data_IF_437084386407
#
_entry.id   IF_437084386407
#
_cell.length_a   1.000
_cell.length_b   1.000
_cell.length_c   1.000
_cell.angle_alpha   90.00
_cell.angle_beta   90.00
_cell.angle_gamma   90.00
#
_symmetry.space_group_name_H-M   'P 1'
#
loop_
_entity.id
_entity.type
_entity.pdbx_description
1 polymer ?
#
# COMPACT_ATOMS: atom_id res chain seq x y z
N UNK A 1 -49.58 42.38 -50.07
CA UNK A 1 -48.43 42.15 -49.42
C UNK A 1 -48.54 41.66 -47.77
N UNK A 2 -48.66 40.02 -47.33
CA UNK A 2 -48.33 39.52 -45.96
C UNK A 2 -47.15 39.17 -45.82
N UNK A 3 -46.69 40.22 -44.58
CA UNK A 3 -45.11 39.21 -43.98
C UNK A 3 -45.66 38.43 -43.39
N UNK A 4 -45.00 37.04 -43.29
CA UNK A 4 -44.93 35.73 -42.41
C UNK A 4 -43.94 36.31 -41.28
N UNK A 5 -44.13 36.18 -40.11
CA UNK A 5 -43.12 36.45 -39.08
C UNK A 5 -42.71 34.66 -38.89
N UNK A 6 -41.46 34.27 -38.93
CA UNK A 6 -41.10 33.06 -38.34
C UNK A 6 -40.38 33.23 -37.16
N UNK A 7 -40.77 32.50 -36.06
CA UNK A 7 -40.83 32.48 -34.69
C UNK A 7 -39.61 30.81 -34.33
N UNK A 8 -38.37 31.90 -34.60
CA UNK A 8 -37.20 30.66 -34.47
C UNK A 8 -37.26 30.30 -32.91
N UNK A 9 -37.99 29.27 -32.40
CA UNK A 9 -37.78 28.26 -30.81
C UNK A 9 -36.12 28.04 -30.44
N UNK A 10 -36.01 29.13 -30.20
CA UNK A 10 -34.28 28.16 -29.40
C UNK A 10 -34.58 27.48 -28.24
N UNK A 11 -34.30 26.03 -29.04
CA UNK A 11 -34.62 24.72 -27.88
C UNK A 11 -33.16 24.91 -26.87
N UNK A 12 -33.51 25.66 -25.71
CA UNK A 12 -32.19 24.90 -24.75
C UNK A 12 -32.10 24.21 -24.40
N UNK A 13 -31.45 23.03 -24.77
CA UNK A 13 -31.13 22.03 -23.82
C UNK A 13 -30.15 22.27 -23.20
N UNK A 14 -30.75 22.10 -21.85
CA UNK A 14 -30.07 22.13 -19.98
C UNK A 14 -29.60 20.68 -20.59
N UNK A 15 -28.20 20.57 -20.40
CA UNK A 15 -27.40 19.63 -20.22
C UNK A 15 -27.28 19.27 -18.89
N UNK A 16 -28.36 18.54 -18.26
CA UNK A 16 -28.47 17.97 -16.60
C UNK A 16 -26.92 17.68 -16.49
N UNK A 17 -26.14 18.32 -16.09
CA UNK A 17 -24.81 17.82 -15.78
C UNK A 17 -25.20 16.34 -14.42
N UNK A 18 -25.60 15.16 -14.25
CA UNK A 18 -25.76 14.77 -12.99
C UNK A 18 -24.09 15.29 -12.36
N UNK A 19 -25.09 15.52 -11.51
CA UNK A 19 -23.66 16.21 -10.11
C UNK A 19 -23.15 14.94 -9.50
N UNK A 20 -22.11 14.27 -10.24
CA UNK A 20 -21.04 13.45 -9.27
C UNK A 20 -20.65 14.26 -8.08
N UNK A 21 -21.11 13.93 -7.26
CA UNK A 21 -20.30 14.80 -5.84
C UNK A 21 -18.90 14.97 -5.90
N UNK A 22 -18.50 16.22 -5.92
CA UNK A 22 -17.50 16.53 -5.49
C UNK A 22 -16.81 16.21 -4.58
N UNK A 23 -15.55 15.75 -4.09
CA UNK A 23 -14.61 15.17 -3.38
C UNK A 23 -14.56 16.45 -2.39
N UNK A 24 -14.63 16.79 -1.32
CA UNK A 24 -13.81 17.71 -0.36
C UNK A 24 -12.33 18.15 -0.36
N UNK A 25 -11.93 17.01 -0.78
CA UNK A 25 -10.56 17.12 -1.21
C UNK A 25 -9.90 17.55 -1.95
N UNK A 26 -8.70 18.53 -1.93
CA UNK A 26 -8.06 19.52 -2.54
C UNK A 26 -7.41 18.31 -3.85
N UNK A 27 -7.03 18.93 -4.84
CA UNK A 27 -5.88 18.59 -5.98
C UNK A 27 -4.74 17.86 -5.43
N UNK A 28 -4.43 16.76 -5.50
CA UNK A 28 -3.40 15.90 -4.85
C UNK A 28 -3.12 14.53 -5.41
N UNK A 29 -2.49 13.94 -4.69
CA UNK A 29 -2.57 12.41 -4.31
C UNK A 29 -2.00 12.22 -2.61
N UNK A 30 -2.96 11.24 -2.31
CA UNK A 30 -3.20 10.93 -1.29
C UNK A 30 -2.85 9.48 -0.86
N UNK A 31 -2.51 9.34 0.16
CA UNK A 31 -2.48 7.28 0.87
C UNK A 31 -3.14 7.39 1.82
N UNK A 32 -3.58 6.09 2.27
CA UNK A 32 -3.68 5.41 3.51
C UNK A 32 -2.89 4.16 3.25
N UNK A 33 -3.42 3.60 4.35
CA UNK A 33 -2.50 2.18 4.62
C UNK A 33 -3.63 1.80 5.86
N UNK A 34 -3.67 0.19 6.36
CA UNK A 34 -4.02 -0.21 7.80
C UNK A 34 -3.11 0.18 8.20
N UNK A 35 -3.45 -0.11 9.60
CA UNK A 35 -2.52 0.24 11.19
C UNK A 35 -1.70 -1.51 11.31
N UNK A 36 -2.62 -2.03 10.85
CA UNK A 36 -2.18 -3.56 11.42
C UNK A 36 -2.25 -4.40 10.22
N UNK A 37 -1.73 -5.69 10.62
CA UNK A 37 -1.82 -6.94 9.75
C UNK A 37 -3.29 -7.36 9.66
N UNK A 38 -4.08 -8.20 8.93
CA UNK A 38 -5.13 -8.42 8.86
C UNK A 38 -5.03 -10.49 9.41
N UNK A 39 -6.31 -10.84 9.26
CA UNK A 39 -5.82 -12.67 10.28
C UNK A 39 -5.33 -13.00 8.49
N UNK A 40 -5.35 -12.33 7.51
CA UNK A 40 -4.49 -12.99 5.77
C UNK A 40 -3.25 -12.72 6.00
N UNK A 41 -2.53 -11.92 7.54
CA UNK A 41 -1.14 -11.40 7.03
C UNK A 41 -0.85 -10.59 6.23
N UNK A 42 -2.01 -9.75 5.48
CA UNK A 42 -2.02 -8.55 4.48
C UNK A 42 -2.40 -7.47 5.38
N UNK A 43 -1.77 -6.35 5.02
CA UNK A 43 -2.34 -4.96 5.02
C UNK A 43 -2.38 -3.81 4.25
N UNK A 44 -3.35 -3.37 3.69
CA UNK A 44 -3.78 -2.87 2.51
C UNK A 44 -3.39 -1.56 2.65
N UNK A 45 -3.12 -0.94 1.29
CA UNK A 45 -2.47 0.43 0.91
C UNK A 45 -3.83 1.22 -0.51
N UNK A 46 -3.86 1.81 -0.29
CA UNK A 46 -4.35 3.01 -1.41
C UNK A 46 -3.89 4.05 -1.36
N UNK A 47 -3.60 4.21 -2.85
CA UNK A 47 -3.19 5.99 -3.28
C UNK A 47 -4.56 6.70 -4.21
N UNK A 48 -4.43 7.71 -3.99
CA UNK A 48 -6.03 8.57 -4.61
C UNK A 48 -5.28 9.71 -5.33
N UNK A 49 -5.70 9.74 -6.38
CA UNK A 49 -5.34 10.93 -6.92
C UNK A 49 -6.48 11.64 -6.99
N UNK A 50 -6.69 12.98 -6.84
CA UNK A 50 -7.62 14.20 -7.21
C UNK A 50 -7.18 15.25 -7.74
N UNK A 51 -8.05 15.62 -8.80
CA UNK A 51 -7.97 16.45 -10.10
C UNK A 51 -9.55 16.91 -10.17
N UNK A 52 -9.20 18.48 -10.28
CA UNK A 52 -10.47 19.05 -10.76
C UNK A 52 -11.24 18.53 -9.40
N UNK A 53 -11.88 18.37 -8.35
CA UNK A 53 -12.50 17.99 -7.22
C UNK A 53 -12.69 16.31 -7.59
N UNK A 54 -12.24 15.79 -8.14
CA UNK A 54 -13.03 14.39 -8.96
C UNK A 54 -11.65 13.33 -8.18
N UNK A 55 -12.34 12.33 -7.48
CA UNK A 55 -11.00 11.12 -8.02
C UNK A 55 -10.69 10.83 -9.44
N UNK A 56 -9.23 11.06 -9.94
CA UNK A 56 -9.03 10.83 -10.95
C UNK A 56 -8.46 9.66 -11.28
N UNK A 57 -7.85 9.09 -10.51
CA UNK A 57 -7.15 7.42 -10.03
C UNK A 57 -6.96 6.75 -8.75
N UNK A 58 -7.10 5.84 -9.04
CA UNK A 58 -7.13 4.52 -7.61
C UNK A 58 -6.26 3.93 -7.88
N UNK A 59 -4.72 3.53 -6.81
CA UNK A 59 -4.14 2.32 -6.78
C UNK A 59 -4.61 1.40 -5.37
N UNK A 60 -4.95 0.31 -5.55
CA UNK A 60 -5.02 -0.31 -3.89
C UNK A 60 -3.72 -1.79 -4.42
N UNK A 61 -3.13 -1.78 -3.37
CA UNK A 61 -2.21 -2.80 -3.02
C UNK A 61 -2.56 -3.61 -1.62
N UNK A 62 -1.57 -3.69 -1.54
CA UNK A 62 -0.75 -4.91 0.15
C UNK A 62 0.24 -5.48 0.11
N UNK A 63 0.95 -4.39 1.33
CA UNK A 63 2.28 -5.31 1.95
C UNK A 63 1.68 -6.71 3.04
N UNK A 64 2.61 -7.75 2.95
CA UNK A 64 2.63 -8.74 3.77
C UNK A 64 3.63 -9.05 4.66
N UNK A 65 3.29 -10.01 5.89
CA UNK A 65 3.86 -9.53 7.35
C UNK A 65 4.46 -11.75 7.11
N UNK A 66 4.42 -11.61 5.68
CA UNK A 66 5.03 -12.81 5.08
C UNK A 66 6.45 -12.58 4.62
N UNK A 67 7.09 -11.27 4.44
CA UNK A 67 8.52 -11.07 4.12
C UNK A 67 8.31 -11.15 2.27
N UNK A 68 7.55 -11.23 1.80
CA UNK A 68 7.26 -11.61 0.45
C UNK A 68 7.17 -9.52 -0.30
N UNK A 69 6.95 -9.59 -1.99
CA UNK A 69 6.32 -8.73 -2.26
C UNK A 69 4.74 -8.53 -2.45
N UNK A 70 4.80 -7.15 -2.86
CA UNK A 70 3.42 -6.93 -2.75
C UNK A 70 2.04 -7.85 -3.17
N UNK A 71 0.86 -7.35 -2.51
CA UNK A 71 -0.06 -8.09 -3.05
C UNK A 71 -0.15 -8.08 -4.82
N UNK A 72 -0.14 -7.12 -5.57
CA UNK A 72 -0.08 -7.46 -6.71
C UNK A 72 1.05 -8.33 -7.63
N UNK A 73 2.02 -7.93 -7.21
CA UNK A 73 3.35 -8.71 -7.61
C UNK A 73 3.32 -10.11 -7.06
N UNK A 74 2.49 -10.25 -5.56
CA UNK A 74 2.12 -11.90 -5.67
C UNK A 74 1.31 -12.55 -6.15
N UNK A 75 -0.21 -12.01 -6.82
CA UNK A 75 -1.00 -12.55 -8.19
C UNK A 75 -0.27 -12.72 -9.16
N UNK A 76 0.66 -11.63 -9.61
CA UNK A 76 0.86 -11.66 -10.76
C UNK A 76 2.35 -12.89 -10.97
N UNK A 77 2.31 -13.42 -9.83
CA UNK A 77 3.66 -15.07 -9.59
C UNK A 77 2.80 -15.95 -8.96
N UNK A 78 1.67 -15.38 -8.96
CA UNK A 78 1.20 -17.03 -8.68
C UNK A 78 1.03 -17.06 -6.92
N UNK A 79 1.66 -16.23 -6.44
CA UNK A 79 2.03 -16.98 -4.94
C UNK A 79 0.26 -16.03 -4.27
N UNK A 80 -0.32 -15.45 -5.28
CA UNK A 80 -1.83 -15.10 -4.21
C UNK A 80 -2.93 -15.41 -4.86
N UNK A 81 -3.17 -17.15 -5.54
CA UNK A 81 -3.96 -18.07 -6.45
C UNK A 81 -5.25 -17.86 -5.52
N UNK A 82 -6.35 -16.89 -6.06
CA UNK A 82 -7.89 -17.29 -5.31
C UNK A 82 -8.83 -18.11 -6.19
N UNK A 83 -8.47 -17.88 -7.63
CA UNK A 83 -9.09 -18.92 -8.52
C UNK A 83 -9.04 -20.31 -8.28
N UNK A 84 -7.79 -21.05 -7.93
CA UNK A 84 -6.94 -22.30 -7.83
C UNK A 84 -7.30 -22.96 -6.75
N UNK A 85 -7.33 -21.85 -5.33
CA UNK A 85 -7.30 -22.22 -3.66
C UNK A 85 -8.45 -22.06 -3.53
N UNK A 86 -9.04 -20.81 -3.60
CA UNK A 86 -9.64 -20.93 -3.07
C UNK A 86 -11.71 -20.54 -3.70
N UNK A 87 -11.64 -21.29 -5.04
CA UNK A 87 -12.78 -21.28 -6.02
C UNK A 87 -13.34 -19.57 -6.50
N UNK A 88 -12.21 -18.89 -6.37
CA UNK A 88 -13.16 -17.45 -6.93
C UNK A 88 -12.95 -17.29 -8.43
N UNK A 89 -13.96 -16.55 -8.85
CA UNK A 89 -14.19 -16.22 -9.94
C UNK A 89 -13.43 -15.59 -10.93
N UNK A 90 -12.80 -14.94 -10.31
CA UNK A 90 -11.52 -14.26 -10.71
C UNK A 90 -10.73 -13.91 -9.60
N UNK A 91 -8.99 -13.72 -9.87
CA UNK A 91 -7.63 -13.27 -9.32
C UNK A 91 -8.30 -11.48 -8.76
N UNK A 92 -7.85 -11.59 -7.25
CA UNK A 92 -7.54 -10.58 -6.20
C UNK A 92 -7.67 -9.44 -7.31
N UNK A 93 -6.49 -9.59 -7.89
CA UNK A 93 -6.73 -7.82 -9.16
C UNK A 93 -7.44 -7.22 -9.65
N UNK A 94 -7.79 -8.81 -10.39
CA UNK A 94 -9.51 -8.27 -11.21
C UNK A 94 -10.13 -7.85 -10.95
N UNK A 95 -10.50 -8.35 -9.63
CA UNK A 95 -11.71 -8.16 -8.84
C UNK A 95 -11.52 -6.56 -7.90
N UNK A 96 -10.11 -6.69 -7.84
CA UNK A 96 -9.94 -4.96 -7.07
C UNK A 96 -9.95 -3.94 -8.18
N UNK A 97 -9.65 -4.37 -9.33
CA UNK A 97 -9.70 -3.80 -10.33
C UNK A 97 -11.43 -2.88 -10.78
N UNK A 98 -12.35 -3.85 -10.39
CA UNK A 98 -13.65 -3.94 -10.60
C UNK A 98 -14.34 -2.63 -9.64
N UNK A 99 -13.69 -2.97 -8.18
CA UNK A 99 -13.82 -2.04 -7.33
C UNK A 99 -13.50 -0.13 -7.29
N UNK A 100 -12.14 -0.79 -8.05
CA UNK A 100 -11.24 0.63 -8.24
C UNK A 100 -12.38 1.23 -9.48
N UNK A 101 -12.70 0.56 -10.63
CA UNK A 101 -13.65 1.11 -11.63
C UNK A 101 -14.47 2.18 -10.98
N UNK A 102 -15.21 1.31 -10.31
CA UNK A 102 -16.74 1.32 -9.45
C UNK A 102 -16.37 3.19 -9.24
N UNK A 103 -15.89 2.87 -7.81
CA UNK A 103 -15.31 4.55 -7.35
C UNK A 103 -15.04 5.85 -8.06
N UNK A 104 -13.72 5.42 -9.25
CA UNK A 104 -13.74 6.28 -10.24
C UNK A 104 -14.82 6.33 -10.80
N UNK A 105 -15.57 5.49 -11.49
CA UNK A 105 -16.83 5.79 -11.85
C UNK A 105 -18.04 6.68 -11.84
N UNK A 106 -18.10 6.74 -10.55
CA UNK A 106 -19.57 6.92 -9.49
C UNK A 106 -19.16 8.05 -8.30
N UNK A 107 -17.75 8.07 -7.87
CA UNK A 107 -17.47 8.98 -7.05
C UNK A 107 -17.76 8.62 -5.86
N UNK A 108 -18.69 7.67 -5.59
CA UNK A 108 -18.79 7.79 -4.35
C UNK A 108 -18.33 6.94 -3.37
N UNK A 109 -17.56 8.24 -2.90
CA UNK A 109 -16.78 7.70 -1.16
C UNK A 109 -17.25 7.05 -0.47
N UNK A 110 -18.59 7.65 -0.12
CA UNK A 110 -19.68 7.10 1.00
C UNK A 110 -20.00 5.74 0.77
N UNK A 111 -19.58 4.98 -0.23
CA UNK A 111 -19.83 3.64 -0.26
C UNK A 111 -20.31 2.92 0.74
N UNK A 112 -21.55 2.64 1.28
CA UNK A 112 -22.10 1.39 2.42
C UNK A 112 -23.03 0.19 1.97
N UNK A 113 -23.13 -0.10 0.64
CA UNK A 113 -23.64 -1.29 0.19
C UNK A 113 -23.43 -2.35 0.35
N UNK A 114 -22.82 -2.90 1.52
CA UNK A 114 -22.23 -4.26 2.21
C UNK A 114 -23.52 -5.17 1.92
N UNK A 115 -22.99 -6.64 2.09
CA UNK A 115 -24.17 -7.70 2.44
C UNK A 115 -24.10 -7.85 3.43
N UNK A 116 -22.67 -8.00 4.03
CA UNK A 116 -22.37 -8.92 5.47
C UNK A 116 -21.62 -7.98 5.96
N UNK A 117 -21.27 -8.33 7.36
CA UNK A 117 -20.47 -7.84 8.06
C UNK A 117 -18.60 -7.82 7.99
N UNK A 118 -18.50 -8.72 6.67
CA UNK A 118 -16.93 -8.83 6.35
C UNK A 118 -16.88 -8.03 5.34
N UNK A 119 -17.50 -6.91 5.11
CA UNK A 119 -17.99 -5.99 4.03
C UNK A 119 -17.84 -6.51 2.19
N UNK A 120 -18.76 -7.60 2.58
CA UNK A 120 -18.67 -8.14 0.59
C UNK A 120 -19.96 -6.95 0.10
N UNK A 121 -20.27 -7.13 -1.00
CA UNK A 121 -21.56 -6.65 -1.46
C UNK A 121 -21.86 -7.13 -2.84
N UNK A 122 -23.04 -7.12 -3.37
CA UNK A 122 -23.49 -7.47 -4.78
C UNK A 122 -23.66 -6.43 -5.67
N UNK A 123 -23.56 -4.84 -4.83
CA UNK A 123 -23.62 -3.62 -6.15
C UNK A 123 -22.41 -3.86 -6.86
N UNK A 124 -21.12 -4.17 -6.80
CA UNK A 124 -19.93 -4.27 -7.65
C UNK A 124 -19.64 -5.27 -8.31
N UNK A 125 -20.70 -5.41 -9.72
CA UNK A 125 -19.89 -6.16 -10.42
C UNK A 125 -18.88 -7.08 -10.44
N UNK A 126 -18.07 -8.45 -10.61
CA UNK A 126 -17.16 -8.48 -10.94
C UNK A 126 -16.28 -8.80 -9.47
N UNK A 127 -16.86 -8.27 -8.10
CA UNK A 127 -16.14 -8.04 -6.71
C UNK A 127 -16.49 -9.00 -5.93
N UNK A 128 -16.29 -9.98 -5.46
CA UNK A 128 -16.84 -11.04 -4.34
C UNK A 128 -15.76 -11.32 -3.54
N UNK A 129 -14.87 -10.02 -2.80
CA UNK A 129 -14.23 -9.71 -2.04
C UNK A 129 -14.16 -8.70 -1.36
N UNK A 130 -13.57 -9.08 0.04
CA UNK A 130 -13.80 -7.82 1.03
C UNK A 130 -13.85 -6.00 0.72
N UNK A 131 -14.89 -5.31 0.23
CA UNK A 131 -14.48 -3.86 -0.52
C UNK A 131 -14.28 -3.12 0.61
N UNK A 132 -14.87 -2.79 1.73
CA UNK A 132 -15.26 -2.26 3.13
C UNK A 132 -13.92 -1.68 3.29
N UNK A 133 -12.84 -2.63 3.59
CA UNK A 133 -11.62 -1.98 3.93
C UNK A 133 -11.03 -1.19 2.63
N UNK A 134 -10.84 -1.19 1.75
CA UNK A 134 -10.75 -0.40 0.64
C UNK A 134 -11.82 1.12 0.62
N UNK A 135 -12.79 0.88 1.06
CA UNK A 135 -13.70 2.53 0.98
C UNK A 135 -13.05 3.07 2.11
N UNK A 136 -12.85 2.46 3.75
CA UNK A 136 -12.45 2.97 4.81
C UNK A 136 -11.52 3.28 4.49
N UNK A 137 -10.10 2.90 3.54
CA UNK A 137 -8.81 3.60 3.16
C UNK A 137 -8.94 4.54 2.82
N UNK A 138 -9.80 4.60 1.34
CA UNK A 138 -10.07 6.04 0.66
C UNK A 138 -10.61 6.92 1.66
N UNK A 139 -11.53 6.67 2.59
CA UNK A 139 -12.03 7.91 2.92
C UNK A 139 -10.82 8.24 3.71
N UNK A 140 -9.69 7.72 4.54
CA UNK A 140 -9.07 8.05 5.55
C UNK A 140 -7.56 8.44 4.49
N UNK A 141 -7.40 8.43 3.38
CA UNK A 141 -6.76 9.21 2.63
C UNK A 141 -7.63 10.73 2.27
N UNK A 142 -8.46 10.53 1.89
CA UNK A 142 -9.23 11.50 1.54
C UNK A 142 -9.40 12.55 2.45
N UNK A 143 -9.31 12.16 3.99
CA UNK A 143 -9.48 12.88 5.06
C UNK A 143 -8.06 13.69 5.34
N UNK A 144 -6.77 12.83 4.60
CA UNK A 144 -5.31 13.22 5.43
C UNK A 144 -4.66 14.43 3.96
N UNK A 145 -3.51 15.19 4.76
CA UNK A 145 -3.10 15.69 3.92
C UNK A 145 -2.35 15.01 2.56
N UNK A 146 -2.55 15.81 1.27
CA UNK A 146 -2.14 15.37 0.18
C UNK A 146 -0.90 14.79 0.76
N UNK A 147 0.07 13.71 -0.66
CA UNK A 147 1.79 13.40 -0.10
C UNK A 147 2.45 14.28 -1.07
N UNK A 148 3.17 15.26 -0.10
CA UNK A 148 4.38 15.78 -0.74
C UNK A 148 5.21 15.50 -1.87
N UNK A 149 5.14 16.36 -2.89
CA UNK A 149 6.34 15.86 -4.06
C UNK A 149 7.88 15.26 -3.37
N UNK A 150 8.09 14.45 -3.86
CA UNK A 150 9.48 14.02 -3.20
C UNK A 150 10.20 13.92 -4.68
N UNK A 151 11.41 13.28 -4.18
CA UNK A 151 12.70 13.10 -5.09
C UNK A 151 12.56 11.86 -5.66
N UNK A 152 12.21 11.05 -5.80
CA UNK A 152 11.88 9.77 -7.05
C UNK A 152 10.98 9.97 -7.90
N UNK A 153 11.38 9.72 -9.26
CA UNK A 153 10.97 9.66 -10.32
C UNK A 153 9.28 8.87 -10.36
N UNK A 154 9.42 7.43 -10.15
CA UNK A 154 7.86 6.58 -10.09
C UNK A 154 7.81 5.94 -9.24
N UNK A 155 6.29 6.21 -8.74
CA UNK A 155 5.82 5.69 -7.65
C UNK A 155 5.27 4.50 -7.88
N UNK A 156 5.62 3.34 -6.96
CA UNK A 156 5.04 1.92 -6.58
C UNK A 156 5.44 1.36 -5.81
N UNK A 157 5.57 0.76 -5.45
CA UNK A 157 5.73 -0.81 -4.79
C UNK A 157 7.43 -1.60 -4.95
N UNK A 158 8.27 -1.18 -4.17
CA UNK A 158 9.60 -1.67 -4.81
C UNK A 158 10.33 -2.95 -3.52
N UNK A 159 10.23 -3.96 -4.19
CA UNK A 159 10.93 -5.36 -2.97
C UNK A 159 12.22 -5.60 -3.44
N UNK A 160 13.08 -6.04 -2.77
CA UNK A 160 14.38 -6.12 -2.52
C UNK A 160 14.63 -7.35 -1.46
N UNK A 161 15.53 -8.53 -1.35
CA UNK A 161 16.15 -9.77 -0.84
C UNK A 161 17.47 -9.27 -0.92
N UNK A 162 17.93 -9.81 0.44
CA UNK A 162 18.94 -10.08 0.09
C UNK A 162 19.37 -11.50 -0.71
N UNK A 163 20.75 -11.86 -1.17
CA UNK A 163 20.80 -12.95 -2.58
C UNK A 163 20.79 -13.96 -1.86
N UNK A 164 21.41 -14.50 -0.51
CA UNK A 164 21.84 -15.52 0.36
C UNK A 164 20.59 -15.53 1.63
N UNK A 165 20.46 -16.50 2.57
CA UNK A 165 20.41 -16.73 3.82
C UNK A 165 21.84 -16.34 4.35
N UNK A 166 21.67 -15.42 5.28
CA UNK A 166 22.99 -15.15 6.57
C UNK A 166 23.19 -16.45 7.09
N UNK A 167 24.23 -16.75 7.06
CA UNK A 167 25.12 -17.86 7.35
C UNK A 167 24.81 -18.74 9.07
N UNK A 168 25.08 -16.93 9.62
CA UNK A 168 24.97 -17.52 10.97
C UNK A 168 23.57 -17.49 11.51
N UNK A 169 22.84 -16.60 10.99
CA UNK A 169 21.45 -16.49 11.86
C UNK A 169 20.06 -17.30 11.05
N UNK A 170 20.74 -17.77 9.72
CA UNK A 170 19.94 -18.59 8.48
C UNK A 170 18.62 -17.77 8.36
N UNK A 171 18.87 -16.26 8.21
CA UNK A 171 17.59 -15.38 8.09
C UNK A 171 18.04 -14.87 6.52
N UNK A 172 17.24 -14.78 6.01
CA UNK A 172 17.11 -13.61 4.48
C UNK A 172 16.37 -12.79 4.84
N UNK A 173 16.53 -11.53 4.80
CA UNK A 173 16.76 -9.93 4.91
C UNK A 173 15.78 -9.76 3.61
N UNK A 174 14.08 -9.35 3.71
CA UNK A 174 14.01 -8.62 2.65
C UNK A 174 13.24 -6.92 2.80
N UNK A 175 12.90 -6.30 1.89
CA UNK A 175 12.79 -4.85 2.26
C UNK A 175 11.54 -4.64 0.86
N UNK A 176 10.11 -4.01 1.29
CA UNK A 176 9.55 -3.68 0.59
C UNK A 176 9.40 -1.74 1.22
N UNK A 177 9.96 -1.38 -0.17
CA UNK A 177 9.55 0.17 0.09
C UNK A 177 8.41 0.48 -0.89
N UNK A 178 7.03 1.53 -0.67
CA UNK A 178 6.13 2.76 -0.90
C UNK A 178 6.77 4.14 -1.14
N UNK A 179 6.68 4.13 -2.58
CA UNK A 179 7.31 5.56 -3.16
C UNK A 179 5.62 6.06 -3.70
N UNK A 180 4.81 6.88 -3.33
CA UNK A 180 4.07 7.81 -3.29
C UNK A 180 3.93 9.61 -4.11
N UNK A 181 3.93 10.03 -4.97
CA UNK A 181 4.59 11.23 -5.41
C UNK A 181 5.69 11.45 -4.90
N UNK A 182 6.73 10.56 -5.88
CA UNK A 182 7.87 10.25 -5.06
C UNK A 182 8.44 10.49 -3.99
N UNK A 183 7.72 10.14 -2.98
CA UNK A 183 7.91 10.40 -1.46
C UNK A 183 8.13 8.86 -1.15
N UNK A 184 8.94 8.63 -0.14
CA UNK A 184 9.15 7.47 0.35
C UNK A 184 7.84 7.59 1.34
N UNK A 185 6.52 6.80 1.27
CA UNK A 185 5.70 6.59 2.53
C UNK A 185 5.54 5.35 3.08
N UNK A 186 5.85 4.41 3.15
CA UNK A 186 6.33 3.21 3.75
C UNK A 186 7.26 2.18 3.69
N UNK A 187 8.18 1.79 4.67
CA UNK A 187 8.89 0.98 4.09
C UNK A 187 8.27 -0.49 5.17
N UNK A 188 8.79 -1.50 4.98
CA UNK A 188 8.44 -2.85 5.28
C UNK A 188 9.78 -3.72 5.59
N UNK A 189 10.37 -3.64 6.47
CA UNK A 189 11.66 -4.87 6.51
C UNK A 189 11.05 -6.07 7.53
N UNK A 190 11.34 -7.06 6.38
CA UNK A 190 11.06 -8.29 7.28
C UNK A 190 12.13 -9.58 6.52
N UNK A 191 11.90 -10.59 6.49
CA UNK A 191 12.85 -12.06 6.39
C UNK A 191 11.92 -13.05 6.14
N UNK A 192 12.83 -13.82 5.48
CA UNK A 192 12.06 -15.32 5.42
C UNK A 192 13.54 -16.31 6.01
N UNK A 193 12.99 -17.66 6.72
CA UNK A 193 13.80 -18.85 7.45
C UNK A 193 14.03 -19.18 6.23
N UNK A 194 15.55 -20.02 6.41
CA UNK A 194 16.34 -21.10 5.81
C UNK A 194 15.48 -22.64 6.34
N UNK A 195 14.98 -22.78 7.51
CA UNK A 195 14.71 -23.25 8.21
C UNK A 195 12.62 -23.19 8.12
N UNK A 196 12.41 -24.07 6.78
CA UNK A 196 10.42 -24.33 6.56
C UNK A 196 9.83 -24.06 7.12
N UNK A 197 10.25 -24.59 8.64
CA UNK A 197 8.61 -24.50 10.00
C UNK A 197 8.91 -23.45 10.43
N UNK A 198 9.67 -22.43 9.98
CA UNK A 198 9.73 -20.95 10.78
C UNK A 198 9.30 -20.11 9.62
N UNK A 199 8.25 -18.87 10.02
CA UNK A 199 7.31 -18.47 9.49
C UNK A 199 8.67 -16.77 9.23
N UNK A 200 7.97 -15.81 8.66
CA UNK A 200 8.78 -14.85 8.33
C UNK A 200 9.44 -14.15 10.09
N UNK A 201 10.47 -13.61 10.03
CA UNK A 201 11.11 -13.01 10.99
C UNK A 201 10.38 -11.98 11.39
N UNK A 202 9.59 -11.51 11.37
CA UNK A 202 8.35 -10.31 11.66
C UNK A 202 7.48 -11.10 12.65
N UNK A 203 6.86 -12.23 12.30
CA UNK A 203 5.66 -13.34 12.60
C UNK A 203 6.51 -13.75 13.62
N UNK A 204 7.45 -14.51 13.80
CA UNK A 204 8.54 -15.07 14.42
C UNK A 204 8.66 -14.54 15.94
N UNK A 205 9.08 -13.05 15.72
CA UNK A 205 9.53 -12.14 16.92
C UNK A 205 8.02 -11.74 17.27
N UNK A 206 6.89 -11.36 16.40
CA UNK A 206 5.41 -10.76 17.08
C UNK A 206 4.71 -12.08 18.15
N UNK A 207 5.18 -13.01 17.66
CA UNK A 207 4.99 -14.35 18.34
C UNK A 207 5.89 -14.81 19.79
N UNK A 208 7.20 -13.66 19.98
CA UNK A 208 7.87 -14.25 20.94
C UNK A 208 8.53 -15.60 21.10
N UNK A 209 8.80 -16.00 19.40
CA UNK A 209 9.78 -17.10 19.29
C UNK A 209 11.19 -16.92 18.25
N UNK A 210 11.37 -15.01 17.80
CA UNK A 210 12.68 -14.87 17.66
C UNK A 210 13.39 -14.93 18.37
N UNK A 211 12.91 -14.56 20.03
CA UNK A 211 14.12 -14.88 21.00
C UNK A 211 14.97 -13.56 21.51
N UNK A 212 14.48 -12.32 21.00
CA UNK A 212 15.69 -11.22 21.07
C UNK A 212 15.34 -10.40 22.16
N UNK A 213 13.83 -10.29 22.21
CA UNK A 213 13.61 -9.93 23.34
C UNK A 213 14.23 -9.88 24.70
N UNK A 214 14.42 -10.73 25.16
CA UNK A 214 14.92 -11.31 26.16
C UNK A 214 16.43 -10.79 26.60
N UNK A 215 17.45 -10.48 25.43
CA UNK A 215 18.87 -10.27 25.78
C UNK A 215 19.04 -8.88 25.01
N UNK A 216 17.83 -8.42 23.85
CA UNK A 216 18.36 -6.66 23.77
C UNK A 216 18.02 -5.60 24.24
N UNK A 217 18.71 -4.94 24.72
CA UNK A 217 18.70 -3.57 25.63
C UNK A 217 17.63 -2.77 25.34
N UNK A 218 17.62 -2.74 23.34
CA UNK A 218 16.84 -2.17 22.88
C UNK A 218 15.59 -2.63 22.07
N UNK A 219 15.22 -3.71 23.25
CA UNK A 219 13.40 -4.56 22.49
C UNK A 219 13.74 -5.79 22.04
N UNK A 220 12.55 -6.12 21.57
CA UNK A 220 12.28 -6.66 20.16
C UNK A 220 13.12 -6.80 19.17
N UNK A 221 13.19 -7.64 18.16
CA UNK A 221 13.40 -7.58 16.41
C UNK A 221 12.33 -6.33 15.77
N UNK A 222 11.28 -6.55 16.03
CA UNK A 222 10.18 -5.70 15.16
C UNK A 222 10.24 -3.95 15.75
N UNK A 223 10.38 -3.83 16.85
CA UNK A 223 10.55 -2.39 18.05
C UNK A 223 11.76 -1.86 16.95
N UNK A 224 13.05 -2.62 17.30
CA UNK A 224 13.64 -2.16 16.41
C UNK A 224 14.23 -1.74 14.97
N UNK A 225 13.47 -2.93 14.03
CA UNK A 225 13.45 -2.49 12.32
C UNK A 225 12.21 -1.82 12.45
N UNK A 226 11.31 -1.39 13.63
CA UNK A 226 10.33 -0.21 13.18
C UNK A 226 11.12 1.21 13.29
N UNK A 227 12.21 1.24 14.41
CA UNK A 227 12.66 2.42 14.34
C UNK A 227 13.50 2.67 12.93
N UNK A 228 14.26 1.52 12.53
CA UNK A 228 14.80 1.71 10.95
C UNK A 228 14.35 2.23 10.33
N UNK A 229 13.01 1.40 10.01
CA UNK A 229 11.94 1.80 8.78
C UNK A 229 11.75 3.52 9.06
N UNK A 230 11.11 4.40 10.12
CA UNK A 230 11.01 5.32 10.36
C UNK A 230 11.97 6.07 10.43
N UNK A 231 13.12 5.90 10.42
CA UNK A 231 14.40 6.39 10.08
C UNK A 231 14.68 6.75 8.45
N UNK A 232 14.38 5.61 7.53
CA UNK A 232 13.94 5.36 6.35
C UNK A 232 13.17 6.67 5.55
N UNK A 233 11.57 6.23 6.24
CA UNK A 233 10.87 7.33 5.77
C UNK A 233 11.28 8.90 5.86
N UNK A 234 12.11 8.83 7.36
CA UNK A 234 11.84 10.42 7.86
C UNK A 234 13.24 10.59 6.49
N UNK A 235 14.25 10.51 6.44
CA UNK A 235 15.17 10.52 5.30
C UNK A 235 15.27 10.56 4.21
N UNK A 236 13.77 10.10 3.88
CA UNK A 236 13.59 10.22 2.47
C UNK A 236 14.41 9.63 0.87
N UNK A 237 15.59 9.29 1.84
CA UNK A 237 17.06 8.35 0.84
C UNK A 237 17.50 7.85 2.36
N UNK A 238 17.27 6.42 2.01
CA UNK A 238 17.95 5.34 2.74
C UNK A 238 19.24 5.25 2.68
N UNK A 239 19.87 6.02 1.64
CA UNK A 239 22.09 6.56 1.96
C UNK A 239 22.29 7.40 2.63
N UNK A 240 21.01 8.37 3.18
CA UNK A 240 21.49 9.26 4.50
C UNK A 240 21.30 8.61 5.67
N UNK A 241 20.48 7.45 5.54
CA UNK A 241 20.63 6.62 7.46
C UNK A 241 22.01 6.19 7.62
N UNK A 242 22.76 6.86 8.49
CA UNK A 242 24.06 6.69 8.95
C UNK A 242 24.19 5.15 9.47
N UNK A 243 24.90 4.50 8.98
CA UNK A 243 25.36 3.01 9.28
C UNK A 243 26.89 2.93 10.03
N UNK A 244 27.43 2.30 11.13
CA UNK A 244 28.90 2.34 11.34
C UNK A 244 29.01 0.96 10.57
N UNK A 245 30.41 0.83 11.15
CA UNK A 245 31.24 0.07 9.87
C UNK A 245 31.14 -1.26 9.80
N UNK A 246 30.07 -2.15 11.15
CA UNK A 246 29.84 -3.06 11.39
C UNK A 246 28.11 -2.85 10.92
N UNK A 247 27.52 -2.36 10.06
CA UNK A 247 25.70 -2.32 9.44
C UNK A 247 25.54 -2.10 10.92
N UNK A 248 25.67 -1.66 11.91
CA UNK A 248 24.77 -1.31 12.91
C UNK A 248 23.93 -0.06 12.34
N UNK A 249 23.04 0.92 13.38
CA UNK A 249 22.01 1.54 13.01
C UNK A 249 22.33 2.26 14.85
N UNK A 250 23.23 2.01 15.18
CA UNK A 250 23.07 3.51 16.52
C UNK A 250 22.79 4.71 16.04
N UNK A 251 22.84 5.26 15.53
CA UNK A 251 22.18 6.97 14.91
C UNK A 251 20.91 7.16 14.89
N UNK A 252 20.38 5.72 14.77
CA UNK A 252 18.74 5.63 14.98
C UNK A 252 18.66 5.07 16.71
N UNK A 253 17.82 6.17 17.04
CA UNK A 253 17.60 5.96 18.21
C UNK A 253 16.14 5.11 18.10
N UNK A 254 16.80 3.75 19.21
CA UNK A 254 15.89 3.06 19.32
C UNK A 254 16.20 1.82 18.93
N UNK A 255 17.21 1.82 18.33
CA UNK A 255 17.90 0.52 17.49
C UNK A 255 19.35 0.46 17.72
N UNK A 256 19.85 -0.86 18.04
CA UNK A 256 21.32 -1.49 17.99
C UNK A 256 21.37 -2.42 16.85
N UNK A 257 20.39 -3.31 16.25
CA UNK A 257 21.08 -3.67 15.16
C UNK A 257 21.60 -3.98 14.26
N UNK A 258 22.02 -4.61 13.36
CA UNK A 258 22.39 -4.63 11.93
C UNK A 258 21.20 -4.39 11.46
N UNK A 259 21.15 -2.89 10.28
CA UNK A 259 20.28 -2.59 9.37
C UNK A 259 19.97 -2.87 7.99
N UNK A 260 20.42 -4.15 8.27
CA UNK A 260 20.30 -4.59 6.00
C UNK A 260 19.24 -3.86 5.59
N UNK A 261 18.10 -3.70 6.09
CA UNK A 261 16.66 -2.76 5.63
C UNK A 261 17.54 -1.56 4.35
N UNK A 262 18.16 -0.85 5.39
CA UNK A 262 18.96 0.24 4.60
C UNK A 262 19.52 -0.09 3.91
N UNK A 263 20.54 -1.26 3.53
CA UNK A 263 21.10 -1.19 2.08
C UNK A 263 20.53 -1.92 1.24
N UNK A 264 19.47 -2.61 1.62
CA UNK A 264 18.00 -3.18 0.53
C UNK A 264 17.50 -2.20 -0.08
N UNK A 265 16.70 -1.40 1.08
CA UNK A 265 15.84 -0.05 0.76
C UNK A 265 16.73 0.34 -0.41
N UNK A 266 18.53 0.66 -0.15
CA UNK A 266 18.90 1.45 -1.26
C UNK A 266 18.91 0.80 -2.99
N UNK A 267 19.05 -0.37 -3.05
CA UNK A 267 18.68 -1.43 -3.92
C UNK A 267 17.20 -1.34 -4.37
N UNK A 268 16.67 -1.40 -3.95
CA UNK A 268 14.88 -1.29 -4.28
C UNK A 268 14.35 -0.60 -4.79
N UNK A 269 15.04 0.79 -4.38
CA UNK A 269 15.01 2.55 -4.69
C UNK A 269 15.40 2.60 -6.12
N UNK A 270 16.52 1.92 -6.86
CA UNK A 270 16.97 2.38 -7.75
C UNK A 270 16.04 2.43 -8.80
N UNK A 271 15.28 1.22 -8.69
CA UNK A 271 13.85 1.65 -9.95
C UNK A 271 13.25 2.39 -9.87
N UNK A 272 12.85 3.33 -8.82
CA UNK A 272 12.26 4.46 -8.68
C UNK A 272 13.07 5.88 -9.14
N UNK A 273 14.37 5.54 -9.75
CA UNK A 273 15.08 7.17 -9.68
C UNK A 273 14.52 7.75 -11.20
#
# INVERSE_FOLDING_TARGET
MRRTIAITAILCLALASLGFGQVKAKDGIYFAMDSDFGSSGWKDEVVVTVKGGKIAAVAWNGVSNAGVADKLTAVAKGGYPMVKAGNAKAEWNVQAKAVIDYLVSTQDVGFNKYKDAEGRTDAISGATIHVKGFFDLVGKALASAPVPKGMYKKDGWYFYESADFDKSSGWKDSVLVTVVNGTVVDVLWNGTSKDKAKKSKLVEDLAGRYGMEKQAKKGAWNVQAKAIQDAIVKAQDPAKVILKADGTADAVSGASIHATAVTLAVEALKAAR
#
